data_IF_926575100065
#
_entry.id   IF_926575100065
#
_cell.length_a   1.000
_cell.length_b   1.000
_cell.length_c   1.000
_cell.angle_alpha   90.00
_cell.angle_beta   90.00
_cell.angle_gamma   90.00
#
_symmetry.space_group_name_H-M   'P 1'
#
loop_
_entity.id
_entity.type
_entity.pdbx_description
1 polymer ?
#
# COMPACT_ATOMS: atom_id res chain seq x y z
N UNK A 1 -5.60 76.63 2.91
CA UNK A 1 -6.75 76.48 4.14
C UNK A 1 -7.13 75.32 3.06
N UNK A 2 -7.65 74.15 2.42
CA UNK A 2 -7.99 73.02 1.69
C UNK A 2 -9.47 73.17 1.54
N UNK A 3 -10.54 73.59 0.60
CA UNK A 3 -11.46 73.37 0.83
C UNK A 3 -11.99 74.00 -0.63
N UNK A 4 -12.62 72.92 -1.56
CA UNK A 4 -13.67 72.01 -1.73
C UNK A 4 -15.01 72.56 -2.28
N UNK A 5 -15.01 72.13 -3.55
CA UNK A 5 -15.95 72.77 -4.97
C UNK A 5 -17.05 71.22 -5.38
N UNK A 6 -18.01 71.17 -4.85
CA UNK A 6 -19.28 70.39 -4.86
C UNK A 6 -20.05 70.68 -6.30
N UNK A 7 -20.62 69.80 -6.89
CA UNK A 7 -21.59 69.57 -7.72
C UNK A 7 -21.96 68.45 -8.63
N UNK A 8 -22.53 66.95 -8.69
CA UNK A 8 -24.03 66.63 -8.89
C UNK A 8 -24.48 66.60 -10.26
N UNK A 9 -24.65 65.09 -10.35
CA UNK A 9 -26.07 65.38 -11.46
C UNK A 9 -25.73 63.66 -11.44
N UNK A 10 -27.07 63.24 -11.73
CA UNK A 10 -27.64 61.93 -11.87
C UNK A 10 -27.95 60.89 -13.26
N UNK A 11 -27.66 60.04 -13.80
CA UNK A 11 -28.36 59.23 -14.37
C UNK A 11 -28.78 59.19 -15.92
N UNK A 12 -28.76 58.03 -17.23
CA UNK A 12 -29.14 57.99 -18.18
C UNK A 12 -28.55 56.15 -18.72
N UNK A 13 -29.45 55.69 -18.68
CA UNK A 13 -29.62 54.04 -19.12
C UNK A 13 -28.96 54.20 -20.85
N UNK A 14 -28.78 53.63 -21.52
CA UNK A 14 -28.91 52.87 -22.67
C UNK A 14 -27.80 51.90 -23.26
N UNK A 15 -28.43 50.96 -23.60
CA UNK A 15 -28.28 49.39 -24.00
C UNK A 15 -27.28 49.92 -25.15
N UNK A 16 -26.52 48.92 -25.08
CA UNK A 16 -25.52 48.46 -26.36
C UNK A 16 -25.03 46.95 -26.45
N UNK A 17 -26.26 45.85 -27.04
CA UNK A 17 -25.56 44.21 -26.82
C UNK A 17 -24.06 44.48 -28.11
N UNK A 18 -23.15 43.59 -27.34
CA UNK A 18 -21.98 43.07 -28.13
C UNK A 18 -22.50 41.57 -28.29
N UNK A 19 -22.31 40.57 -29.42
CA UNK A 19 -22.35 39.27 -29.74
C UNK A 19 -20.99 38.67 -29.61
N UNK A 20 -21.42 37.15 -29.28
CA UNK A 20 -19.62 36.59 -29.00
C UNK A 20 -19.01 36.61 -30.41
N UNK A 21 -18.15 36.21 -30.27
CA UNK A 21 -16.84 36.06 -31.34
C UNK A 21 -16.91 34.43 -31.49
N UNK A 22 -17.01 33.97 -32.25
CA UNK A 22 -16.71 32.41 -32.39
C UNK A 22 -15.05 31.90 -32.55
N UNK A 23 -14.45 31.81 -32.15
CA UNK A 23 -13.55 30.44 -32.69
C UNK A 23 -13.53 29.17 -32.69
N UNK A 24 -13.17 28.72 -33.48
CA UNK A 24 -13.48 27.14 -34.01
C UNK A 24 -12.10 26.46 -33.79
N UNK A 25 -12.02 25.69 -33.03
CA UNK A 25 -10.43 24.91 -32.79
C UNK A 25 -11.45 23.74 -31.44
N UNK A 26 -12.12 23.14 -32.17
CA UNK A 26 -13.07 21.84 -31.22
C UNK A 26 -13.07 20.89 -32.26
N UNK A 27 -12.81 20.39 -33.01
CA UNK A 27 -13.63 18.95 -33.77
C UNK A 27 -12.58 17.92 -34.36
N UNK A 28 -11.35 18.36 -34.28
CA UNK A 28 -10.08 17.22 -34.93
C UNK A 28 -9.68 16.00 -34.23
N UNK A 29 -9.22 16.80 -32.77
CA UNK A 29 -8.92 15.89 -31.94
C UNK A 29 -9.44 15.05 -31.20
N UNK A 30 -10.79 15.29 -31.52
CA UNK A 30 -11.52 13.91 -31.10
C UNK A 30 -12.43 12.85 -31.74
N UNK A 31 -11.94 12.85 -32.83
CA UNK A 31 -11.75 11.35 -33.59
C UNK A 31 -10.76 10.42 -34.11
N UNK A 32 -9.42 10.88 -33.26
CA UNK A 32 -7.99 10.35 -33.20
C UNK A 32 -8.17 9.42 -32.47
N UNK A 33 -9.28 9.17 -31.22
CA UNK A 33 -9.56 7.95 -30.23
C UNK A 33 -10.37 7.27 -30.53
N UNK A 34 -11.08 6.75 -31.47
CA UNK A 34 -11.96 6.11 -31.85
C UNK A 34 -11.81 5.37 -33.34
N UNK A 35 -10.37 4.47 -33.07
CA UNK A 35 -9.67 3.75 -34.03
C UNK A 35 -8.53 2.50 -33.81
N UNK A 36 -8.51 2.41 -32.09
CA UNK A 36 -8.07 1.57 -31.32
C UNK A 36 -9.01 0.45 -30.75
N UNK A 37 -9.61 0.41 -31.35
CA UNK A 37 -11.08 -1.16 -30.95
C UNK A 37 -10.95 -1.65 -32.29
N UNK A 38 -10.24 -2.94 -31.74
CA UNK A 38 -10.10 -4.06 -32.75
C UNK A 38 -8.52 -4.92 -33.00
N UNK A 39 -8.91 -5.16 -31.90
CA UNK A 39 -7.81 -6.23 -31.93
C UNK A 39 -7.91 -7.53 -30.15
N UNK A 40 -9.05 -7.52 -29.59
CA UNK A 40 -8.86 -8.11 -28.23
C UNK A 40 -9.77 -9.41 -28.72
N UNK A 41 -9.37 -10.46 -30.10
CA UNK A 41 -9.83 -11.91 -29.91
C UNK A 41 -9.19 -12.63 -30.16
N UNK A 42 -7.67 -12.74 -30.18
CA UNK A 42 -6.40 -13.75 -29.78
C UNK A 42 -6.19 -13.66 -28.32
N UNK A 43 -5.65 -13.08 -28.03
CA UNK A 43 -5.17 -13.08 -26.52
C UNK A 43 -5.90 -13.74 -25.50
N UNK A 44 -6.90 -13.67 -25.43
CA UNK A 44 -8.07 -14.07 -24.63
C UNK A 44 -8.44 -15.92 -24.74
N UNK A 45 -7.83 -16.38 -26.15
CA UNK A 45 -7.86 -17.71 -26.25
C UNK A 45 -6.80 -18.67 -25.86
N UNK A 46 -5.69 -18.45 -25.65
CA UNK A 46 -4.44 -18.96 -25.12
C UNK A 46 -4.81 -19.11 -23.68
N UNK A 47 -4.76 -18.03 -23.25
CA UNK A 47 -5.04 -18.08 -21.53
C UNK A 47 -6.30 -19.78 -21.64
N UNK A 48 -7.76 -19.57 -21.72
CA UNK A 48 -8.43 -20.68 -21.66
C UNK A 48 -7.99 -22.52 -21.98
N UNK A 49 -7.17 -22.18 -22.93
CA UNK A 49 -6.54 -23.81 -23.17
C UNK A 49 -5.32 -23.59 -22.40
N UNK A 50 -4.71 -22.92 -21.69
CA UNK A 50 -3.48 -23.64 -20.25
C UNK A 50 -4.62 -24.09 -19.37
N UNK A 51 -5.76 -23.26 -18.52
CA UNK A 51 -6.28 -23.67 -17.57
C UNK A 51 -7.44 -25.28 -17.76
N UNK A 52 -7.37 -25.67 -19.24
CA UNK A 52 -7.80 -26.98 -18.67
C UNK A 52 -7.42 -27.83 -18.70
N UNK A 53 -5.43 -27.62 -18.47
CA UNK A 53 -4.66 -28.58 -18.07
C UNK A 53 -4.61 -28.71 -17.16
N UNK A 54 -5.18 -28.40 -15.82
CA UNK A 54 -5.04 -28.64 -14.77
C UNK A 54 -6.01 -29.24 -13.75
N UNK A 55 -6.42 -29.51 -14.08
CA UNK A 55 -7.77 -30.99 -13.49
C UNK A 55 -6.99 -32.07 -13.36
N UNK A 56 -6.19 -32.31 -13.10
CA UNK A 56 -5.58 -33.44 -12.65
C UNK A 56 -4.36 -34.01 -11.51
N UNK A 57 -4.40 -32.69 -10.56
CA UNK A 57 -3.59 -32.95 -9.43
C UNK A 57 -4.71 -33.24 -8.42
N UNK A 58 -4.89 -34.30 -7.97
CA UNK A 58 -5.01 -34.60 -6.72
C UNK A 58 -3.88 -34.95 -5.47
N UNK A 59 -4.04 -33.83 -4.46
CA UNK A 59 -2.65 -34.49 -3.58
C UNK A 59 -3.73 -35.54 -2.62
N UNK A 60 -3.11 -36.51 -2.92
CA UNK A 60 -3.59 -37.78 -1.31
C UNK A 60 -2.99 -37.12 -0.05
N UNK A 61 -3.90 -36.84 0.58
CA UNK A 61 -3.90 -36.57 2.62
C UNK A 61 -3.42 -38.12 2.91
N UNK A 62 -2.31 -38.45 3.14
CA UNK A 62 -1.88 -39.15 4.34
C UNK A 62 -0.14 -38.74 4.30
N UNK A 63 0.49 -38.43 5.41
CA UNK A 63 1.45 -38.41 5.69
C UNK A 63 1.75 -37.60 7.28
N UNK A 64 0.78 -36.82 7.80
CA UNK A 64 1.21 -35.88 8.75
C UNK A 64 0.78 -36.92 10.12
N UNK A 65 0.67 -37.71 10.17
CA UNK A 65 -0.30 -38.56 11.74
C UNK A 65 1.16 -39.53 12.09
N UNK A 66 2.63 -39.81 11.39
CA UNK A 66 3.41 -40.54 11.65
C UNK A 66 5.01 -39.81 12.27
N UNK A 67 4.72 -38.69 13.20
CA UNK A 67 6.16 -38.48 13.51
C UNK A 67 5.73 -38.15 15.82
N UNK A 68 4.71 -38.18 16.03
CA UNK A 68 4.14 -38.05 17.06
C UNK A 68 4.52 -39.22 18.47
N UNK A 69 4.38 -40.60 17.47
CA UNK A 69 5.45 -41.59 18.13
C UNK A 69 6.49 -42.72 18.32
N UNK A 70 7.65 -41.83 18.06
CA UNK A 70 9.25 -41.98 18.20
C UNK A 70 10.06 -41.41 19.38
N UNK A 71 8.99 -40.80 20.15
CA UNK A 71 9.06 -39.68 21.42
C UNK A 71 9.32 -40.08 23.24
N UNK A 72 8.68 -41.93 22.68
CA UNK A 72 8.18 -42.37 23.73
C UNK A 72 8.57 -44.12 24.05
N UNK A 73 10.11 -44.58 23.73
CA UNK A 73 9.99 -46.03 23.50
C UNK A 73 11.73 -45.29 23.28
N UNK A 74 12.47 -44.81 24.00
CA UNK A 74 13.83 -45.51 24.46
C UNK A 74 14.44 -44.61 26.39
N UNK A 75 13.34 -45.18 27.44
CA UNK A 75 13.67 -45.31 28.70
C UNK A 75 14.58 -46.41 29.09
N UNK A 76 14.51 -47.51 28.52
CA UNK A 76 14.80 -48.53 29.18
C UNK A 76 15.75 -49.50 27.95
N UNK A 77 16.94 -49.35 27.96
CA UNK A 77 18.22 -50.05 26.91
C UNK A 77 19.13 -50.01 28.18
N UNK A 78 19.77 -51.43 28.42
CA UNK A 78 21.14 -51.08 29.15
C UNK A 78 22.58 -50.60 28.31
N UNK A 79 23.39 -49.97 29.03
CA UNK A 79 24.79 -49.30 28.21
C UNK A 79 25.48 -50.34 27.61
N UNK A 80 25.32 -51.70 27.40
CA UNK A 80 26.39 -52.49 26.42
C UNK A 80 25.94 -52.83 24.89
N UNK A 81 24.59 -51.45 24.32
CA UNK A 81 24.64 -51.87 22.79
C UNK A 81 24.99 -50.45 22.17
N UNK A 82 25.51 -49.47 22.68
CA UNK A 82 25.86 -48.36 22.45
C UNK A 82 27.56 -48.00 21.86
N UNK A 83 27.48 -48.98 21.28
CA UNK A 83 28.70 -48.84 20.01
C UNK A 83 28.99 -49.86 19.08
N UNK A 84 27.54 -49.13 18.36
CA UNK A 84 28.06 -49.63 17.00
C UNK A 84 26.75 -48.61 16.39
N UNK A 85 27.49 -47.96 15.11
CA UNK A 85 27.12 -46.64 14.45
C UNK A 85 27.26 -45.64 14.93
N UNK A 86 28.64 -44.90 14.71
CA UNK A 86 29.04 -43.35 15.14
C UNK A 86 30.06 -43.32 13.83
N UNK A 87 29.90 -42.58 12.62
CA UNK A 87 30.51 -41.88 11.75
C UNK A 87 30.31 -43.00 10.39
N UNK A 88 30.46 -42.02 9.06
CA UNK A 88 29.83 -40.57 8.39
C UNK A 88 29.43 -40.66 7.31
N UNK A 89 27.77 -40.46 7.17
CA UNK A 89 27.52 -39.73 5.64
C UNK A 89 27.26 -38.60 5.98
N UNK A 90 28.40 -37.57 6.00
CA UNK A 90 28.29 -36.10 6.32
C UNK A 90 27.74 -35.19 5.07
N UNK A 91 26.94 -35.70 3.58
CA UNK A 91 27.02 -35.30 2.59
C UNK A 91 25.60 -34.96 2.24
N UNK A 92 24.30 -35.69 2.73
CA UNK A 92 23.31 -35.80 2.42
C UNK A 92 22.11 -35.01 3.51
N UNK A 93 23.14 -34.67 4.71
CA UNK A 93 22.23 -34.27 5.62
C UNK A 93 22.39 -32.69 5.59
N UNK A 94 23.27 -32.22 4.91
CA UNK A 94 23.55 -30.91 4.56
C UNK A 94 22.42 -30.21 3.57
N UNK A 95 22.40 -30.79 2.68
CA UNK A 95 21.72 -30.67 1.71
C UNK A 95 19.88 -30.41 2.43
N UNK A 96 19.38 -31.41 3.15
CA UNK A 96 18.31 -31.11 3.40
C UNK A 96 18.06 -30.17 5.02
N UNK A 97 19.23 -29.72 5.90
CA UNK A 97 19.17 -28.74 6.23
C UNK A 97 19.19 -27.36 5.96
N UNK A 98 19.50 -26.88 4.58
CA UNK A 98 19.96 -26.02 3.85
C UNK A 98 18.45 -25.83 2.94
N UNK A 99 17.85 -26.60 2.89
CA UNK A 99 16.46 -27.03 2.24
C UNK A 99 15.26 -26.18 3.16
N UNK A 100 15.43 -26.82 4.23
CA UNK A 100 14.36 -26.24 5.25
C UNK A 100 14.74 -24.61 5.71
N UNK A 101 15.96 -24.78 5.70
CA UNK A 101 16.13 -23.04 5.91
C UNK A 101 15.37 -22.19 4.78
N UNK A 102 15.22 -22.57 3.64
CA UNK A 102 14.29 -21.89 2.91
C UNK A 102 12.67 -22.30 2.55
N UNK A 103 12.12 -23.40 3.53
CA UNK A 103 11.48 -23.44 3.45
C UNK A 103 10.22 -23.04 4.61
N UNK A 104 11.37 -22.83 6.20
CA UNK A 104 11.25 -22.12 7.40
C UNK A 104 10.45 -20.30 7.08
N UNK A 105 10.24 -20.11 6.32
CA UNK A 105 10.20 -18.29 6.28
C UNK A 105 9.17 -18.11 5.18
N UNK A 106 8.15 -18.48 4.67
CA UNK A 106 6.78 -18.46 4.68
C UNK A 106 6.15 -18.08 6.23
N UNK A 107 6.20 -17.28 6.95
CA UNK A 107 5.72 -16.98 8.43
C UNK A 107 4.13 -16.22 7.68
N UNK A 108 3.35 -16.98 8.55
CA UNK A 108 2.04 -16.52 7.81
C UNK A 108 2.13 -14.85 8.72
N UNK A 109 1.84 -14.27 7.30
CA UNK A 109 2.52 -12.45 7.43
C UNK A 109 1.06 -12.28 8.50
N UNK A 110 0.09 -12.35 8.73
CA UNK A 110 -0.76 -12.25 9.48
C UNK A 110 -0.05 -12.28 11.26
N UNK A 111 0.24 -13.28 11.21
CA UNK A 111 1.16 -13.88 12.51
C UNK A 111 1.97 -12.88 12.39
N UNK A 112 2.73 -13.08 11.78
CA UNK A 112 4.27 -11.63 11.68
C UNK A 112 4.03 -10.33 12.23
N UNK A 113 2.60 -9.86 11.47
CA UNK A 113 2.47 -8.40 11.38
C UNK A 113 1.87 -8.43 12.66
N UNK A 114 0.72 -9.59 13.01
CA UNK A 114 0.06 -9.21 14.81
C UNK A 114 1.79 -8.90 15.99
N UNK A 115 2.58 -9.92 15.70
CA UNK A 115 3.41 -9.81 16.56
C UNK A 115 4.31 -8.10 16.28
N UNK A 116 4.58 -7.45 15.33
CA UNK A 116 4.62 -6.59 15.26
C UNK A 116 4.15 -5.39 15.86
N UNK A 117 2.56 -5.54 15.49
CA UNK A 117 1.90 -4.57 16.03
C UNK A 117 1.66 -4.78 17.43
N UNK A 118 1.56 -5.94 18.35
CA UNK A 118 1.85 -5.86 19.20
C UNK A 118 2.81 -5.34 20.40
N UNK A 119 3.98 -5.67 19.75
CA UNK A 119 5.30 -5.31 20.29
C UNK A 119 5.32 -3.67 20.24
N UNK A 120 4.48 -2.90 19.43
CA UNK A 120 4.74 -1.69 19.28
C UNK A 120 2.93 -1.01 20.36
N UNK A 121 3.20 -1.83 20.95
CA UNK A 121 1.85 -1.28 21.76
C UNK A 121 0.40 -1.05 21.58
N UNK A 122 0.06 -1.56 20.30
CA UNK A 122 -1.26 -2.02 19.71
C UNK A 122 -2.06 -3.31 19.99
N UNK A 123 -2.80 -2.78 20.94
CA UNK A 123 -3.51 -4.04 21.20
C UNK A 123 -4.95 -4.41 20.90
N UNK A 124 -5.88 -3.66 20.35
CA UNK A 124 -6.27 -4.21 19.19
C UNK A 124 -6.61 -3.68 17.54
N UNK A 125 -6.51 -4.65 17.16
CA UNK A 125 -6.86 -4.57 15.36
C UNK A 125 -7.60 -5.95 15.08
N UNK A 126 -7.95 -6.08 13.39
CA UNK A 126 -8.35 -6.94 12.88
C UNK A 126 -7.66 -7.33 11.45
N UNK A 127 -7.56 -8.26 11.34
CA UNK A 127 -6.82 -8.97 10.00
C UNK A 127 -8.27 -9.89 9.39
N UNK A 128 -8.44 -9.32 8.16
CA UNK A 128 -9.69 -9.98 7.48
C UNK A 128 -8.74 -10.56 6.15
N UNK A 129 -9.02 -11.71 5.42
CA UNK A 129 -9.13 -12.32 4.17
C UNK A 129 -10.27 -12.03 3.45
N UNK A 130 -10.13 -11.19 2.24
CA UNK A 130 -11.06 -10.95 1.41
C UNK A 130 -11.33 -12.12 -0.16
N UNK A 131 -12.08 -12.03 -0.80
CA UNK A 131 -11.88 -13.10 -2.15
C UNK A 131 -10.82 -12.53 -2.91
N UNK A 132 -10.39 -12.80 -4.20
CA UNK A 132 -9.25 -12.70 -4.96
C UNK A 132 -9.53 -11.79 -6.08
N UNK A 133 -10.97 -12.02 -6.18
CA UNK A 133 -11.73 -10.83 -6.70
C UNK A 133 -12.39 -9.33 -6.49
N UNK A 134 -11.42 -9.25 -5.18
CA UNK A 134 -12.14 -8.32 -4.04
C UNK A 134 -11.65 -6.74 -4.92
N UNK A 135 -10.42 -6.83 -5.34
CA UNK A 135 -10.15 -5.20 -6.70
C UNK A 135 -11.00 -5.03 -7.68
N UNK A 136 -11.96 -6.13 -8.12
CA UNK A 136 -12.55 -5.85 -9.34
C UNK A 136 -14.57 -5.29 -8.84
N UNK A 137 -14.34 -5.12 -7.27
CA UNK A 137 -15.73 -5.05 -7.08
C UNK A 137 -15.85 -3.64 -6.53
N UNK A 138 -16.68 -2.79 -6.70
CA UNK A 138 -17.35 -1.33 -6.69
C UNK A 138 -16.81 -1.13 -5.22
N UNK A 139 -16.47 0.08 -4.50
CA UNK A 139 -15.84 0.44 -2.94
C UNK A 139 -17.15 -0.11 -2.25
N UNK A 140 -18.49 0.29 -2.21
CA UNK A 140 -19.35 -0.20 -1.71
C UNK A 140 -19.44 -2.10 -1.04
N UNK A 141 -19.16 -2.63 -2.54
CA UNK A 141 -19.00 -3.72 -2.18
C UNK A 141 -18.33 -4.37 -1.09
N UNK A 142 -17.16 -3.90 -1.36
CA UNK A 142 -15.38 -4.07 -0.25
C UNK A 142 -15.92 -3.04 0.90
N UNK A 143 -16.58 -2.10 0.68
CA UNK A 143 -16.90 -1.95 2.38
C UNK A 143 -18.10 -2.73 3.25
N UNK A 144 -18.98 -3.52 2.65
CA UNK A 144 -19.89 -4.58 2.89
C UNK A 144 -18.91 -6.07 3.33
N UNK A 145 -17.94 -6.21 2.36
CA UNK A 145 -17.07 -7.40 2.90
C UNK A 145 -16.60 -7.30 3.94
N UNK A 146 -15.67 -5.73 4.37
CA UNK A 146 -15.31 -5.75 5.31
C UNK A 146 -15.43 -4.81 6.63
N UNK A 147 -17.38 -5.33 6.54
CA UNK A 147 -18.17 -4.61 7.78
C UNK A 147 -17.49 -2.97 8.32
N UNK A 148 -17.18 -2.33 7.01
CA UNK A 148 -16.40 -1.11 6.89
C UNK A 148 -17.69 0.00 7.05
N UNK A 149 -17.70 1.15 7.87
CA UNK A 149 -18.82 1.83 8.34
C UNK A 149 -19.08 2.86 7.20
N UNK A 150 -18.25 3.02 6.52
CA UNK A 150 -18.46 3.72 4.82
C UNK A 150 -17.31 2.96 3.90
N UNK A 151 -17.50 3.77 2.69
CA UNK A 151 -16.00 3.58 1.75
C UNK A 151 -15.05 4.52 2.38
N UNK A 152 -15.02 5.73 3.15
CA UNK A 152 -14.00 6.73 3.74
C UNK A 152 -13.59 5.70 5.00
N UNK A 153 -13.74 4.72 5.35
CA UNK A 153 -12.88 3.48 6.32
C UNK A 153 -11.99 3.08 5.38
N UNK A 154 -12.04 2.59 4.08
CA UNK A 154 -11.67 1.94 3.21
C UNK A 154 -10.36 3.09 2.68
N UNK A 155 -8.81 2.65 3.34
CA UNK A 155 -7.73 3.12 2.76
C UNK A 155 -6.50 2.63 2.12
N UNK A 156 -5.81 3.24 1.22
CA UNK A 156 -4.87 2.52 0.21
C UNK A 156 -3.43 3.07 0.90
N UNK A 157 -2.09 2.85 1.13
CA UNK A 157 -0.80 2.97 1.24
C UNK A 157 0.24 3.33 0.05
N UNK A 158 0.63 3.85 -0.58
CA UNK A 158 0.98 4.15 -1.81
C UNK A 158 2.80 4.22 -1.93
N UNK A 159 3.32 4.00 -2.11
CA UNK A 159 4.85 4.47 -2.34
C UNK A 159 5.09 5.72 -3.19
N UNK A 160 5.80 6.48 -2.64
CA UNK A 160 6.28 7.92 -3.31
C UNK A 160 7.70 7.94 -3.64
N UNK A 161 8.41 8.38 -4.39
CA UNK A 161 9.84 8.92 -4.88
C UNK A 161 9.68 9.93 -4.94
N UNK A 162 11.23 11.15 -4.59
CA UNK A 162 11.39 12.07 -4.81
C UNK A 162 12.28 11.63 -6.16
N UNK A 163 11.74 12.71 -7.26
CA UNK A 163 12.28 12.05 -8.22
C UNK A 163 13.53 13.35 -8.48
N UNK A 164 13.33 14.51 -7.87
CA UNK A 164 14.35 15.74 -7.67
C UNK A 164 15.22 15.73 -6.14
N UNK A 165 15.37 14.74 -5.36
CA UNK A 165 15.70 14.84 -4.31
C UNK A 165 17.19 14.92 -4.56
N UNK A 166 18.41 15.51 -3.61
CA UNK A 166 19.84 15.83 -3.66
C UNK A 166 20.48 14.51 -3.98
N UNK A 167 21.11 14.57 -4.51
CA UNK A 167 21.93 13.13 -4.54
C UNK A 167 22.51 12.66 -3.59
N UNK A 168 22.76 13.40 -2.57
CA UNK A 168 23.38 13.06 -1.28
C UNK A 168 21.77 11.87 -0.38
N UNK A 169 20.85 12.46 -0.49
CA UNK A 169 19.39 11.89 -0.25
C UNK A 169 19.12 10.07 -1.27
N UNK A 170 19.72 9.54 -0.52
CA UNK A 170 19.40 8.20 -1.05
C UNK A 170 18.38 7.16 -0.44
N UNK A 171 18.27 7.49 0.86
CA UNK A 171 17.21 6.56 1.57
C UNK A 171 16.43 7.58 2.03
N UNK A 172 15.93 6.31 3.20
CA UNK A 172 14.72 6.93 4.12
C UNK A 172 15.54 7.17 5.93
N UNK A 173 16.49 7.57 5.61
CA UNK A 173 17.17 7.96 7.05
C UNK A 173 16.99 9.09 7.73
N UNK A 174 16.15 10.54 7.04
CA UNK A 174 15.75 11.53 7.79
C UNK A 174 14.67 11.62 7.00
N UNK A 175 13.42 11.38 8.17
CA UNK A 175 12.38 11.62 7.50
C UNK A 175 11.39 12.32 7.53
N UNK A 176 11.96 14.13 7.46
CA UNK A 176 12.23 15.66 6.94
C UNK A 176 12.66 15.76 5.52
N UNK A 177 12.94 14.80 5.18
CA UNK A 177 13.71 14.70 3.67
C UNK A 177 14.41 13.80 3.28
N UNK A 178 13.39 12.64 2.88
CA UNK A 178 13.68 11.06 2.35
C UNK A 178 14.04 11.24 0.96
N UNK A 179 14.36 10.48 0.44
CA UNK A 179 13.84 9.94 -1.03
C UNK A 179 12.68 9.25 -1.08
N UNK A 180 11.91 8.56 -0.30
CA UNK A 180 10.91 7.91 -0.48
C UNK A 180 10.24 7.72 0.86
N UNK A 181 8.52 8.31 0.64
CA UNK A 181 7.59 8.33 1.74
C UNK A 181 6.42 7.22 1.17
N UNK A 182 5.97 6.91 2.26
CA UNK A 182 4.42 6.17 2.11
C UNK A 182 3.66 7.51 2.56
N UNK A 183 2.00 7.24 1.52
CA UNK A 183 1.38 7.46 1.75
C UNK A 183 0.09 7.12 2.37
N UNK A 184 -0.87 7.28 2.93
CA UNK A 184 -1.88 6.70 3.13
C UNK A 184 -3.32 7.58 3.03
N UNK A 185 -4.23 7.57 2.54
CA UNK A 185 -5.79 8.36 1.88
C UNK A 185 -6.71 6.82 1.99
N UNK A 186 -7.74 7.77 1.66
CA UNK A 186 -8.83 7.13 1.55
C UNK A 186 -9.22 6.60 0.12
N UNK A 187 -9.67 5.35 0.07
CA UNK A 187 -9.46 5.23 -1.60
C UNK A 187 -10.78 5.71 -2.54
N UNK A 188 -11.79 6.70 -2.03
CA UNK A 188 -12.61 7.12 -2.43
C UNK A 188 -11.99 8.75 -2.95
N UNK A 189 -10.60 8.99 -2.21
CA UNK A 189 -10.15 10.35 -2.11
C UNK A 189 -8.96 10.55 -3.21
N UNK A 190 -8.77 11.80 -3.95
CA UNK A 190 -7.65 12.16 -4.90
C UNK A 190 -6.78 12.10 -4.08
N UNK A 191 -5.56 11.69 -4.23
CA UNK A 191 -4.37 12.20 -3.71
C UNK A 191 -3.49 13.44 -4.09
N UNK A 192 -3.24 14.46 -3.52
CA UNK A 192 -2.54 15.58 -3.94
C UNK A 192 -1.24 15.66 -2.96
N UNK A 193 -0.43 15.27 -4.44
CA UNK A 193 1.29 15.58 -4.49
C UNK A 193 1.70 17.01 -4.29
N UNK A 194 1.19 17.99 -4.39
CA UNK A 194 1.04 19.62 -4.26
C UNK A 194 1.00 19.70 -2.77
N UNK A 195 0.59 19.56 -2.32
CA UNK A 195 -0.11 19.77 -0.65
C UNK A 195 1.29 18.99 0.14
N UNK A 196 1.94 17.46 -0.45
CA UNK A 196 2.81 16.92 0.51
C UNK A 196 4.15 17.69 0.49
N UNK A 197 3.85 18.07 -1.26
CA UNK A 197 5.18 18.64 -1.20
C UNK A 197 5.40 19.99 -0.53
N UNK A 198 4.30 20.70 -0.48
CA UNK A 198 4.22 22.05 0.27
C UNK A 198 4.53 21.67 1.58
N UNK A 199 4.07 20.77 1.84
CA UNK A 199 4.35 20.58 3.97
C UNK A 199 6.00 20.28 4.27
N UNK A 200 6.44 19.34 2.83
CA UNK A 200 8.03 19.23 3.27
C UNK A 200 8.97 19.97 3.10
N UNK A 201 8.48 21.08 1.99
CA UNK A 201 9.36 22.64 1.86
C UNK A 201 9.17 22.95 3.39
N UNK A 202 7.69 23.22 3.90
CA UNK A 202 8.06 23.63 5.05
C UNK A 202 8.53 23.67 6.27
N UNK A 203 8.50 21.91 6.60
CA UNK A 203 8.86 20.91 7.37
C UNK A 203 10.42 21.51 7.68
N UNK A 204 11.20 22.13 6.35
CA UNK A 204 12.70 21.83 6.11
C UNK A 204 12.96 23.29 6.97
N UNK A 205 11.77 24.37 7.20
CA UNK A 205 12.35 26.22 7.29
C UNK A 205 12.70 26.24 5.80
N UNK A 206 12.23 26.08 4.87
CA UNK A 206 12.64 26.68 3.27
C UNK A 206 14.48 26.48 2.91
N UNK A 207 14.73 26.07 3.89
CA UNK A 207 16.41 25.09 3.50
C UNK A 207 16.44 24.23 2.25
N UNK A 208 15.66 23.73 1.65
CA UNK A 208 15.79 23.30 0.35
C UNK A 208 15.06 23.67 -0.09
N UNK A 209 15.31 24.08 -1.62
CA UNK A 209 14.68 24.61 -2.63
C UNK A 209 13.45 23.75 -3.05
N UNK A 210 12.25 24.35 -3.09
CA UNK A 210 10.72 23.45 -3.13
C UNK A 210 11.11 22.45 -4.35
N UNK A 211 11.84 23.02 -5.90
CA UNK A 211 12.32 22.16 -6.76
C UNK A 211 12.39 20.77 -6.53
N UNK A 212 13.08 20.48 -5.33
CA UNK A 212 14.13 19.36 -4.70
C UNK A 212 12.78 18.31 -4.32
N UNK A 213 11.53 18.67 -4.20
CA UNK A 213 10.67 17.81 -4.00
C UNK A 213 9.68 17.99 -5.17
N UNK A 214 9.82 16.23 -5.34
CA UNK A 214 8.98 15.95 -7.26
C UNK A 214 8.57 14.62 -6.79
N UNK A 215 7.30 14.66 -6.18
CA UNK A 215 6.93 13.31 -5.47
C UNK A 215 6.16 12.84 -6.54
N UNK A 216 6.77 11.46 -6.99
CA UNK A 216 5.58 10.41 -8.11
C UNK A 216 5.51 9.49 -7.30
N UNK A 217 4.64 8.45 -7.64
CA UNK A 217 4.62 6.84 -7.52
C UNK A 217 5.75 6.60 -7.90
N UNK A 218 6.11 5.81 -7.08
CA UNK A 218 7.29 4.58 -7.04
C UNK A 218 6.88 3.51 -8.05
N UNK A 219 8.16 3.16 -8.86
CA UNK A 219 7.88 1.93 -9.90
C UNK A 219 7.45 0.98 -8.97
N UNK A 220 6.91 -0.24 -9.12
CA UNK A 220 6.33 -1.29 -8.10
C UNK A 220 7.49 -2.21 -7.75
N UNK A 221 8.42 -2.52 -8.85
CA UNK A 221 9.19 -3.13 -8.37
C UNK A 221 10.25 -2.53 -6.88
N UNK A 222 10.78 -1.00 -7.08
CA UNK A 222 11.15 -0.37 -6.05
C UNK A 222 10.18 -0.03 -4.85
N UNK A 223 8.63 -0.19 -5.00
CA UNK A 223 7.67 -0.35 -4.16
C UNK A 223 7.96 -1.47 -3.30
N UNK A 224 8.20 -2.83 -3.85
CA UNK A 224 8.29 -4.34 -3.42
C UNK A 224 9.28 -4.59 -2.75
N UNK A 225 10.76 -4.02 -3.13
CA UNK A 225 11.78 -4.27 -2.69
C UNK A 225 11.90 -3.17 -1.49
N UNK A 226 11.43 -2.13 -1.94
CA UNK A 226 11.83 -1.24 -0.25
C UNK A 226 10.54 -1.79 0.88
N UNK A 227 9.01 -1.84 0.50
CA UNK A 227 8.22 -2.61 1.52
C UNK A 227 8.00 -4.00 1.37
N UNK A 228 8.41 -5.22 1.27
CA UNK A 228 8.38 -5.95 1.16
C UNK A 228 6.95 -6.80 0.60
N UNK A 229 5.99 -5.44 0.05
CA UNK A 229 4.49 -6.41 -0.31
C UNK A 229 4.73 -5.55 -1.98
N UNK A 230 3.74 -6.88 -2.33
CA UNK A 230 3.43 -6.61 -3.51
C UNK A 230 2.16 -5.98 -3.95
N UNK A 231 2.05 -4.90 -5.30
CA UNK A 231 0.70 -4.57 -5.23
C UNK A 231 -0.63 -4.96 -4.56
N UNK A 232 -1.21 -4.09 -3.98
CA UNK A 232 -2.71 -3.95 -3.78
C UNK A 232 -2.12 -4.98 -2.23
N UNK A 233 -0.87 -5.19 -1.77
CA UNK A 233 -0.43 -5.72 -0.58
C UNK A 233 0.10 -4.76 0.34
N UNK A 234 0.75 -3.58 0.06
CA UNK A 234 1.28 -2.92 0.41
C UNK A 234 0.51 -2.42 2.15
N UNK A 235 1.30 -2.41 3.03
CA UNK A 235 1.01 -2.22 4.19
C UNK A 235 1.95 -1.01 5.19
N UNK A 236 2.06 -0.44 6.22
CA UNK A 236 2.83 0.52 6.65
C UNK A 236 3.64 -0.33 7.71
N UNK A 237 2.99 -1.81 8.38
CA UNK A 237 3.62 -2.39 9.28
C UNK A 237 4.70 -3.20 8.73
N UNK A 238 5.44 -3.71 9.54
CA UNK A 238 6.85 -4.81 9.15
C UNK A 238 7.33 -4.32 7.64
N UNK A 239 7.58 -2.92 7.14
CA UNK A 239 7.92 -3.02 6.22
C UNK A 239 9.89 -3.20 6.27
N UNK A 240 10.22 -3.76 4.73
CA UNK A 240 11.53 -3.86 4.81
C UNK A 240 12.77 -2.74 4.91
N UNK A 241 12.16 -1.37 4.63
CA UNK A 241 12.99 -0.37 4.74
C UNK A 241 11.68 0.36 6.02
N UNK A 242 12.48 1.17 7.25
CA UNK A 242 11.66 2.18 7.61
C UNK A 242 11.32 3.54 6.66
N UNK A 243 10.55 3.66 5.78
CA UNK A 243 10.09 4.43 5.36
C UNK A 243 9.02 5.25 5.93
N UNK A 244 9.24 6.85 6.27
CA UNK A 244 8.48 7.79 6.67
C UNK A 244 6.78 7.67 6.13
N UNK A 245 5.95 8.00 7.26
CA UNK A 245 5.02 7.22 6.90
C UNK A 245 4.12 8.66 7.02
N UNK A 246 3.07 9.44 5.88
CA UNK A 246 2.30 10.37 5.55
C UNK A 246 0.80 10.06 6.01
N UNK A 247 0.16 10.34 6.62
CA UNK A 247 -1.41 10.22 6.55
C UNK A 247 -2.08 11.32 6.38
N UNK A 248 -2.98 10.85 5.50
CA UNK A 248 -4.02 12.29 5.23
C UNK A 248 -4.99 12.58 6.18
N UNK A 249 -4.79 13.99 6.69
CA UNK A 249 -5.63 14.68 7.88
C UNK A 249 -7.35 14.32 7.62
N UNK A 250 -7.92 13.92 6.72
CA UNK A 250 -9.27 13.36 6.80
C UNK A 250 -9.37 11.80 7.58
N UNK A 251 -8.40 10.67 7.59
CA UNK A 251 -8.53 9.81 8.39
C UNK A 251 -8.38 9.99 9.97
N UNK A 252 -7.78 10.75 10.32
CA UNK A 252 -7.70 11.27 11.61
C UNK A 252 -9.33 11.86 11.69
N UNK A 253 -9.94 12.42 11.40
CA UNK A 253 -11.73 12.34 11.76
C UNK A 253 -12.41 11.78 11.10
N UNK A 254 -12.19 10.62 10.87
CA UNK A 254 -13.01 8.89 10.84
C UNK A 254 -13.86 8.96 12.31
N UNK A 255 -15.51 8.21 12.34
CA UNK A 255 -15.79 8.42 12.86
C UNK A 255 -16.98 7.28 12.57
N UNK A 256 -16.79 5.85 13.24
CA UNK A 256 -15.94 6.08 14.03
C UNK A 256 -14.42 5.91 14.04
N UNK A 257 -13.49 5.71 15.06
CA UNK A 257 -12.15 5.89 15.03
C UNK A 257 -11.45 4.69 14.58
N UNK A 258 -11.26 4.48 13.34
CA UNK A 258 -11.17 3.04 12.82
C UNK A 258 -11.22 2.92 11.28
N UNK A 259 -10.07 2.61 10.79
CA UNK A 259 -9.93 2.25 9.51
C UNK A 259 -9.14 0.62 8.60
N UNK A 260 -9.12 0.79 7.64
CA UNK A 260 -8.53 -0.73 6.73
C UNK A 260 -7.95 0.12 6.15
N UNK A 261 -6.90 -0.93 5.55
CA UNK A 261 -5.50 -0.62 4.63
C UNK A 261 -5.23 -1.95 3.95
N UNK A 262 -4.39 -2.07 3.43
CA UNK A 262 -3.78 -3.35 3.33
C UNK A 262 -3.08 -4.36 4.40
N UNK A 263 -3.07 -5.67 4.66
CA UNK A 263 -2.75 -6.15 5.59
C UNK A 263 -1.53 -7.14 5.09
N UNK A 264 -0.42 -6.70 3.92
CA UNK A 264 0.85 -7.50 3.81
C UNK A 264 0.64 -8.35 2.78
N UNK A 265 -0.75 -9.05 2.14
CA UNK A 265 -0.83 -9.54 1.27
C UNK A 265 -2.04 -9.22 1.10
N UNK A 266 -2.13 -9.67 -0.92
CA UNK A 266 -2.96 -9.41 -1.75
C UNK A 266 -4.44 -9.27 -1.11
N UNK A 267 -4.79 -10.34 -0.43
CA UNK A 267 -6.18 -10.65 0.05
C UNK A 267 -6.00 -10.50 1.21
N UNK A 268 -5.16 -10.21 2.17
CA UNK A 268 -5.39 -9.42 3.74
C UNK A 268 -5.30 -8.26 4.13
N UNK A 269 -6.38 -8.22 4.86
CA UNK A 269 -6.82 -6.66 5.01
C UNK A 269 -6.56 -6.17 6.72
N UNK A 270 -6.05 -5.31 6.94
CA UNK A 270 -5.50 -4.75 8.28
C UNK A 270 -6.94 -3.76 8.91
N UNK A 271 -7.41 -3.90 9.74
CA UNK A 271 -8.02 -3.05 10.24
C UNK A 271 -7.69 -2.40 11.99
N UNK A 272 -7.36 -1.26 12.20
CA UNK A 272 -7.30 -0.70 13.26
C UNK A 272 -7.38 0.56 13.59
N UNK A 273 -7.35 0.49 14.67
CA UNK A 273 -7.83 2.24 15.46
C UNK A 273 -6.70 3.33 14.98
N UNK A 274 -7.44 4.38 14.17
CA UNK A 274 -6.75 5.49 13.59
C UNK A 274 -5.84 5.84 14.71
N UNK A 275 -6.16 6.25 16.04
CA UNK A 275 -5.33 6.35 17.21
C UNK A 275 -4.17 5.92 17.56
N UNK A 276 -4.54 4.13 17.42
CA UNK A 276 -3.50 3.48 17.60
C UNK A 276 -2.17 3.47 16.46
N UNK A 277 -3.17 3.38 15.24
CA UNK A 277 -1.95 3.91 14.43
C UNK A 277 -1.10 4.57 14.36
N UNK A 278 -1.64 5.70 14.45
CA UNK A 278 -0.43 6.99 14.78
C UNK A 278 0.38 7.08 15.65
N UNK A 279 -0.28 6.34 16.99
CA UNK A 279 0.85 5.69 18.19
C UNK A 279 1.87 4.79 17.50
N UNK A 280 1.81 3.75 16.83
CA UNK A 280 2.92 2.95 16.73
C UNK A 280 3.34 3.43 15.50
N UNK A 281 3.00 3.90 14.28
CA UNK A 281 3.69 4.52 13.19
C UNK A 281 4.17 5.86 13.20
N UNK A 282 3.82 6.55 13.85
CA UNK A 282 3.82 8.13 14.26
C UNK A 282 3.91 8.66 12.70
N UNK A 283 2.99 8.79 12.30
CA UNK A 283 2.97 9.31 10.85
C UNK A 283 3.41 11.13 10.93
N UNK A 284 3.36 12.00 9.64
CA UNK A 284 3.21 12.80 9.43
C UNK A 284 1.29 12.50 9.37
N UNK A 285 0.85 14.10 9.65
CA UNK A 285 -0.45 14.49 9.72
C UNK A 285 -0.80 15.17 8.56
N UNK A 286 -0.93 15.47 7.06
CA UNK A 286 -0.72 16.64 6.21
C UNK A 286 -2.48 15.81 5.72
N UNK A 287 -3.15 17.30 5.30
CA UNK A 287 -4.24 16.92 4.44
C UNK A 287 -3.75 17.21 2.82
N UNK A 288 -3.76 15.50 2.01
CA UNK A 288 -3.00 15.57 1.26
C UNK A 288 -4.28 14.70 0.54
N UNK A 289 -4.96 14.89 0.88
CA UNK A 289 -6.07 14.57 0.10
C UNK A 289 -7.27 15.47 -0.79
N UNK A 290 -8.08 15.45 -1.84
CA UNK A 290 -9.26 16.64 -2.46
C UNK A 290 -10.10 16.38 -1.98
N UNK A 291 -10.93 17.25 -1.42
CA UNK A 291 -12.91 16.83 -1.57
C UNK A 291 -13.41 17.39 -2.77
#
# INVERSE_FOLDING_TARGET
>A
IRSGTARHWKNGNVHKKRQPRQTTESTEENERCRSVAGGEDEIGAEWKRHWQSWRGFKPESSNVYRIVEAEVAVSHLPPSQARAIVQPEAAGVSSIVQGLSELELESDTEARLSSILRSNGVKEFNFKRVPSDYYDWPLEARRDALAAPSVHHLCKSIVLVNTQAQSNVADCSDPNNSKYYVVVVQYSARFNAESVKNFLYSLNDGKIAKKKFNLRLAPEETSVKLTGYEHNAVTCIGMKTDIPVILDEAITKLNPDFFWLGGGDVDLKLGIRTSDFINSVKPFIVRCSGS
#
